data_IF_421022037936
#
_entry.id   IF_421022037936
#
_cell.length_a   1.000
_cell.length_b   1.000
_cell.length_c   1.000
_cell.angle_alpha   90.00
_cell.angle_beta   90.00
_cell.angle_gamma   90.00
#
_symmetry.space_group_name_H-M   'P 1'
#
loop_
_entity.id
_entity.type
_entity.pdbx_description
1 polymer ?
#
# COMPACT_ATOMS: atom_id res chain seq x y z
N UNK A 1 15.12 18.22 21.49
CA UNK A 1 14.34 16.80 20.18
C UNK A 1 13.51 16.07 21.11
N UNK A 2 12.01 15.76 20.39
CA UNK A 2 11.25 15.51 21.49
C UNK A 2 10.98 13.41 21.18
N UNK A 3 11.55 12.70 22.18
CA UNK A 3 11.83 11.56 21.37
C UNK A 3 10.31 10.49 20.95
N UNK A 4 10.35 10.18 20.41
CA UNK A 4 8.50 9.50 20.08
C UNK A 4 8.41 8.02 21.15
N UNK A 5 7.63 7.87 21.73
CA UNK A 5 6.99 6.87 22.58
C UNK A 5 6.58 5.94 21.69
N UNK A 6 7.32 4.99 21.70
CA UNK A 6 6.95 3.36 20.79
C UNK A 6 6.44 2.77 22.22
N UNK A 7 5.08 2.06 22.22
CA UNK A 7 4.96 1.26 23.25
C UNK A 7 4.57 -0.19 22.50
N UNK A 8 5.73 -1.08 22.55
CA UNK A 8 5.30 -2.60 21.88
C UNK A 8 4.77 -3.62 22.92
N UNK A 9 3.46 -3.95 23.15
CA UNK A 9 3.35 -5.41 23.64
C UNK A 9 3.55 -6.77 23.23
N UNK A 10 4.13 -7.02 23.60
CA UNK A 10 4.13 -8.79 23.26
C UNK A 10 3.80 -9.56 24.63
N UNK A 11 2.63 -10.45 24.07
CA UNK A 11 2.15 -11.74 24.68
C UNK A 11 1.73 -11.93 25.77
N UNK A 12 2.01 -11.03 27.29
CA UNK A 12 1.57 -11.42 28.28
C UNK A 12 1.43 -10.11 28.94
N UNK A 13 0.07 -9.32 29.05
CA UNK A 13 -0.39 -8.26 29.94
C UNK A 13 0.39 -6.87 29.52
N UNK A 14 -0.15 -6.65 28.17
CA UNK A 14 0.00 -5.33 27.32
C UNK A 14 -0.51 -3.96 27.89
N UNK A 15 -2.17 -4.11 28.39
CA UNK A 15 -2.40 -2.99 29.39
C UNK A 15 -1.73 -2.57 30.45
N UNK A 16 -1.12 -3.41 31.11
CA UNK A 16 -0.23 -2.98 32.54
C UNK A 16 0.30 -2.19 32.66
N UNK A 17 1.24 -2.69 31.64
CA UNK A 17 2.47 -1.57 30.97
C UNK A 17 1.93 -0.69 30.29
N UNK A 18 0.81 -0.35 29.59
CA UNK A 18 0.47 1.22 28.98
C UNK A 18 0.39 2.04 29.92
N UNK A 19 -0.42 1.64 31.50
CA UNK A 19 -0.80 2.45 32.05
C UNK A 19 0.75 2.62 32.87
N UNK A 20 1.37 1.95 33.06
CA UNK A 20 2.34 1.86 34.24
C UNK A 20 3.26 2.79 33.21
N UNK A 21 3.71 2.99 32.09
CA UNK A 21 4.79 3.80 31.35
C UNK A 21 3.97 5.19 31.01
N UNK A 22 2.47 5.06 30.60
CA UNK A 22 1.81 6.24 30.58
C UNK A 22 2.01 7.08 31.82
N UNK A 23 1.26 6.44 33.08
CA UNK A 23 1.61 7.80 34.63
C UNK A 23 2.42 7.22 35.17
N UNK A 24 3.58 6.73 34.96
CA UNK A 24 5.24 6.58 35.69
C UNK A 24 6.05 8.09 35.03
N UNK A 25 5.09 8.57 33.79
CA UNK A 25 6.00 9.52 32.96
C UNK A 25 6.02 10.84 33.65
N UNK A 26 6.83 11.70 33.96
CA UNK A 26 6.98 13.22 33.98
C UNK A 26 5.94 14.00 33.08
N UNK A 27 4.87 14.15 33.84
CA UNK A 27 4.19 15.10 32.87
C UNK A 27 4.25 16.57 32.40
N UNK A 28 5.07 17.13 32.53
CA UNK A 28 5.94 17.81 32.20
C UNK A 28 6.77 17.69 30.28
N UNK A 29 6.89 16.61 30.36
CA UNK A 29 7.62 15.68 29.23
C UNK A 29 6.47 15.78 28.31
N UNK A 30 6.58 16.74 27.32
CA UNK A 30 5.46 16.49 26.29
C UNK A 30 5.89 15.40 24.86
N UNK A 31 4.51 14.27 24.84
CA UNK A 31 4.64 13.37 24.28
C UNK A 31 3.76 14.05 22.90
N UNK A 32 4.74 13.84 21.47
CA UNK A 32 4.31 14.57 20.31
C UNK A 32 3.59 13.14 19.59
N UNK A 33 4.22 12.05 19.89
CA UNK A 33 3.92 10.79 19.04
C UNK A 33 3.84 9.49 19.88
N UNK A 34 2.46 9.06 19.83
CA UNK A 34 2.19 8.02 20.68
C UNK A 34 1.36 6.83 19.81
N UNK A 35 2.38 5.50 19.90
CA UNK A 35 2.40 4.70 19.17
C UNK A 35 1.93 3.59 20.06
N UNK A 36 0.57 2.88 19.98
CA UNK A 36 0.49 1.51 20.59
C UNK A 36 0.03 0.36 19.20
N UNK A 37 1.40 -0.61 19.77
CA UNK A 37 0.67 -1.91 19.06
C UNK A 37 0.52 -3.13 19.72
N UNK A 38 -0.34 -3.55 19.53
CA UNK A 38 -1.18 -4.61 20.75
C UNK A 38 -1.77 -5.94 19.82
N UNK A 39 -2.48 -7.00 20.04
CA UNK A 39 -3.25 -7.89 19.61
C UNK A 39 -4.62 -7.79 20.05
N UNK A 40 -5.35 -8.02 19.28
CA UNK A 40 -6.87 -7.44 19.28
C UNK A 40 -7.64 -8.75 20.18
N UNK A 41 -7.77 -8.54 21.70
CA UNK A 41 -8.14 -9.07 23.13
C UNK A 41 -9.43 -8.11 23.94
N UNK A 42 -10.74 -9.20 23.83
CA UNK A 42 -11.36 -8.09 24.63
C UNK A 42 -11.24 -7.61 25.74
N UNK A 43 -10.10 -8.46 26.69
CA UNK A 43 -9.98 -8.11 27.76
C UNK A 43 -9.12 -7.02 28.10
N UNK A 44 -8.72 -6.61 26.89
CA UNK A 44 -7.28 -6.05 26.71
C UNK A 44 -7.69 -4.31 26.20
N UNK A 45 -8.61 -4.53 24.96
CA UNK A 45 -8.49 -3.42 24.59
C UNK A 45 -9.77 -1.94 25.18
N UNK A 46 -10.33 -2.38 26.15
CA UNK A 46 -11.07 -1.04 26.93
C UNK A 46 -10.14 -0.51 27.49
N UNK A 47 -8.96 -1.58 28.61
CA UNK A 47 -7.76 -1.27 28.92
C UNK A 47 -6.55 0.00 28.84
N UNK A 48 -6.64 -0.67 27.66
CA UNK A 48 -5.67 0.09 26.42
C UNK A 48 -5.91 1.79 25.86
N UNK A 49 -7.29 1.62 25.58
CA UNK A 49 -8.53 2.93 25.08
C UNK A 49 -7.89 3.54 26.23
N UNK A 50 -8.33 3.56 27.28
CA UNK A 50 -8.43 4.27 28.67
C UNK A 50 -7.20 5.01 28.90
N UNK A 51 -6.23 4.11 28.85
CA UNK A 51 -4.51 4.62 29.03
C UNK A 51 -4.37 5.73 28.02
N UNK A 52 -4.76 5.40 27.28
CA UNK A 52 -4.46 6.58 25.69
C UNK A 52 -5.60 7.65 25.72
N UNK A 53 -6.68 7.30 26.30
CA UNK A 53 -7.68 8.52 26.51
C UNK A 53 -7.04 9.61 27.77
N UNK A 54 -6.74 8.92 28.66
CA UNK A 54 -5.57 9.48 29.52
C UNK A 54 -4.62 10.36 29.13
N UNK A 55 -3.72 9.70 28.21
CA UNK A 55 -2.86 9.78 27.85
C UNK A 55 -2.99 11.45 26.62
N UNK A 56 -4.05 11.30 25.74
CA UNK A 56 -4.77 12.54 24.65
C UNK A 56 -5.25 13.50 25.53
N UNK A 57 -5.74 13.51 26.76
CA UNK A 57 -6.34 14.23 27.64
C UNK A 57 -5.25 15.17 28.73
N UNK A 58 -3.97 14.81 28.98
CA UNK A 58 -3.06 14.97 29.76
C UNK A 58 -1.96 15.71 28.70
N UNK A 59 -1.63 15.26 27.65
CA UNK A 59 -0.78 15.89 26.80
C UNK A 59 -1.18 16.51 25.67
N UNK A 60 -1.60 17.74 25.32
CA UNK A 60 -2.21 18.57 24.26
C UNK A 60 -1.45 18.86 23.39
N UNK A 61 0.20 18.05 23.36
CA UNK A 61 0.72 18.81 22.02
C UNK A 61 1.12 17.27 21.59
N UNK A 62 0.09 16.10 21.54
CA UNK A 62 -0.31 15.54 20.56
C UNK A 62 -0.71 14.99 19.22
N UNK A 63 0.86 15.30 18.16
CA UNK A 63 0.37 15.50 17.14
C UNK A 63 -0.14 13.81 16.35
N UNK A 64 0.90 12.29 16.90
CA UNK A 64 0.46 11.68 16.16
C UNK A 64 -0.22 10.70 17.56
N UNK A 65 -1.51 9.67 17.13
CA UNK A 65 -1.64 8.75 17.94
C UNK A 65 -2.35 7.81 16.56
N UNK A 66 -1.27 6.73 17.23
CA UNK A 66 -1.30 5.53 16.06
C UNK A 66 -1.65 4.35 17.03
N UNK A 67 -2.84 3.56 16.44
CA UNK A 67 -2.95 1.93 16.64
C UNK A 67 -2.22 0.88 15.32
N UNK A 68 -1.56 0.13 16.21
CA UNK A 68 -1.44 -1.36 15.59
C UNK A 68 -2.12 -2.51 15.81
N UNK A 69 -2.74 -2.54 15.35
CA UNK A 69 -4.21 -3.88 15.86
C UNK A 69 -3.69 -4.92 14.94
N UNK A 70 -3.35 -6.05 15.90
CA UNK A 70 -2.56 -7.53 15.15
C UNK A 70 -3.58 -8.52 15.73
N UNK A 71 -3.34 -9.25 15.59
CA UNK A 71 -4.40 -10.43 15.80
C UNK A 71 -3.70 -11.71 16.21
N UNK A 72 -4.25 -12.70 16.88
CA UNK A 72 -3.54 -13.64 17.72
C UNK A 72 -2.87 -14.31 16.56
N UNK A 73 -3.66 -15.22 15.61
CA UNK A 73 -2.76 -15.79 14.37
C UNK A 73 -2.31 -14.73 13.34
N UNK A 74 -1.33 -15.32 12.72
CA UNK A 74 -0.51 -14.78 11.50
C UNK A 74 -1.81 -15.02 10.54
N UNK A 75 -1.49 -14.60 8.71
CA UNK A 75 -2.63 -14.57 8.13
C UNK A 75 -2.96 -16.12 7.76
N UNK A 76 -1.82 -16.64 7.44
CA UNK A 76 -1.60 -17.95 6.71
C UNK A 76 -2.18 -19.07 7.62
N UNK A 77 -2.68 -18.64 8.96
CA UNK A 77 -3.01 -19.63 9.89
C UNK A 77 -4.78 -19.18 10.07
N UNK A 78 -4.87 -18.11 9.18
CA UNK A 78 -6.53 -17.41 9.58
C UNK A 78 -7.34 -18.23 8.88
N UNK A 79 -8.74 -18.69 9.25
CA UNK A 79 -9.59 -19.12 8.84
C UNK A 79 -11.05 -17.89 8.57
N UNK A 80 -11.89 -17.90 8.03
CA UNK A 80 -12.90 -16.93 7.11
C UNK A 80 -13.31 -16.31 8.81
N UNK A 81 -13.57 -17.93 9.78
CA UNK A 81 -14.27 -17.66 10.87
C UNK A 81 -13.24 -16.25 11.90
N UNK A 82 -12.16 -16.81 11.65
CA UNK A 82 -11.34 -15.76 12.30
C UNK A 82 -11.17 -14.48 12.09
N UNK A 83 -11.32 -14.46 10.81
CA UNK A 83 -11.14 -12.76 10.01
C UNK A 83 -12.47 -11.84 10.37
N UNK A 84 -13.46 -13.05 10.72
CA UNK A 84 -14.99 -12.28 10.63
C UNK A 84 -14.83 -12.12 12.35
N UNK A 85 -14.45 -13.22 13.08
CA UNK A 85 -14.55 -12.56 14.79
C UNK A 85 -13.85 -11.55 15.60
N UNK A 86 -12.67 -11.68 14.40
CA UNK A 86 -11.73 -10.04 14.35
C UNK A 86 -12.56 -8.94 14.22
N UNK A 87 -12.77 -8.83 13.38
CA UNK A 87 -13.69 -8.06 12.62
C UNK A 87 -14.87 -7.04 14.05
N UNK A 88 -15.82 -8.30 13.97
CA UNK A 88 -16.94 -8.15 15.09
C UNK A 88 -15.87 -7.67 16.47
N UNK A 89 -14.94 -8.09 17.16
CA UNK A 89 -14.89 -7.80 18.28
C UNK A 89 -14.09 -6.20 18.03
N UNK A 90 -13.03 -6.03 16.62
CA UNK A 90 -12.65 -4.69 16.73
C UNK A 90 -13.72 -3.73 16.36
N UNK A 91 -14.99 -3.79 15.58
CA UNK A 91 -16.33 -2.95 15.89
C UNK A 91 -16.76 -2.98 17.43
N UNK A 92 -17.05 -3.39 18.16
CA UNK A 92 -17.15 -4.20 19.30
C UNK A 92 -16.86 -2.67 19.85
N UNK A 93 -15.59 -2.74 19.80
CA UNK A 93 -14.10 -2.22 20.83
C UNK A 93 -14.48 -0.60 20.25
N UNK A 94 -14.56 -0.20 18.69
CA UNK A 94 -14.41 1.13 18.36
C UNK A 94 -15.74 2.08 18.72
N UNK A 95 -17.05 1.16 18.88
CA UNK A 95 -18.20 1.13 19.59
C UNK A 95 -17.83 1.49 21.15
N UNK A 96 -17.49 0.99 21.71
CA UNK A 96 -17.16 1.17 23.20
C UNK A 96 -16.05 2.24 23.54
N UNK A 97 -15.50 2.86 22.32
CA UNK A 97 -14.39 3.86 23.04
C UNK A 97 -14.41 4.85 21.98
N UNK A 98 -15.55 5.53 21.21
CA UNK A 98 -15.25 6.20 19.92
C UNK A 98 -14.45 7.39 20.55
N UNK A 99 -14.70 7.94 21.13
CA UNK A 99 -13.81 9.29 21.66
C UNK A 99 -11.95 9.06 21.54
N UNK A 100 -11.34 7.78 21.77
CA UNK A 100 -10.30 7.62 21.15
C UNK A 100 -9.54 7.73 20.12
N UNK A 101 -10.97 6.71 19.25
CA UNK A 101 -10.99 6.78 17.94
C UNK A 101 -11.09 7.84 16.70
N UNK A 102 -11.94 8.72 17.30
CA UNK A 102 -12.04 10.42 16.87
C UNK A 102 -10.64 10.80 16.85
N UNK A 103 -9.86 10.39 18.18
CA UNK A 103 -8.42 11.32 18.23
C UNK A 103 -7.55 10.74 17.39
N UNK A 104 -7.86 9.51 17.05
CA UNK A 104 -6.25 8.82 15.75
C UNK A 104 -6.21 9.41 14.82
N UNK A 105 -4.48 9.27 14.31
CA UNK A 105 -4.15 9.87 13.71
C UNK A 105 -3.94 8.86 12.53
N UNK A 106 -3.24 7.82 13.05
CA UNK A 106 -3.00 6.70 12.09
C UNK A 106 -3.70 4.96 13.07
N UNK A 107 -4.12 4.07 11.64
CA UNK A 107 -4.99 3.05 12.13
C UNK A 107 -4.32 2.03 10.92
N UNK A 108 -3.78 0.90 11.64
CA UNK A 108 -3.10 -0.10 10.96
C UNK A 108 -3.69 -1.26 11.53
N UNK A 109 -4.48 -1.73 10.77
CA UNK A 109 -5.48 -3.09 11.20
C UNK A 109 -4.90 -4.14 9.97
N UNK A 110 -5.30 -5.32 10.96
CA UNK A 110 -4.64 -6.51 10.37
C UNK A 110 -5.52 -7.71 10.22
N UNK A 111 -5.97 -8.82 9.53
CA UNK A 111 -6.40 -9.97 9.20
C UNK A 111 -7.83 -9.34 9.67
N UNK A 112 -8.63 -9.02 9.14
CA UNK A 112 -9.86 -8.70 9.49
C UNK A 112 -11.00 -8.82 8.13
N UNK A 113 -11.88 -9.44 8.40
CA UNK A 113 -12.97 -9.49 7.31
C UNK A 113 -14.03 -8.33 7.69
N UNK A 114 -14.57 -7.50 6.94
CA UNK A 114 -15.46 -6.40 7.25
C UNK A 114 -16.49 -6.77 6.49
N UNK A 115 -17.55 -6.31 7.47
CA UNK A 115 -18.98 -6.34 7.02
C UNK A 115 -19.26 -4.96 6.01
N UNK A 116 -20.24 -4.86 5.15
CA UNK A 116 -20.75 -4.02 4.56
C UNK A 116 -20.30 -2.01 5.10
N UNK A 117 -20.62 -2.27 5.94
CA UNK A 117 -20.83 -0.88 6.91
C UNK A 117 -19.58 -0.48 7.83
N UNK A 118 -18.83 -1.96 7.87
CA UNK A 118 -17.81 -1.81 9.02
C UNK A 118 -16.96 -0.47 8.46
N UNK A 119 -16.46 -0.52 7.08
CA UNK A 119 -15.10 0.40 6.90
C UNK A 119 -16.02 1.82 7.08
N UNK A 120 -16.91 2.36 6.57
CA UNK A 120 -17.57 3.39 6.34
C UNK A 120 -17.97 4.18 7.91
N UNK A 121 -18.36 3.16 8.86
CA UNK A 121 -18.15 3.66 10.38
C UNK A 121 -16.70 3.49 11.19
N UNK A 122 -16.26 3.05 10.57
CA UNK A 122 -14.33 3.55 11.20
C UNK A 122 -14.51 4.46 10.63
N UNK A 123 -14.41 5.20 9.32
CA UNK A 123 -13.90 6.15 8.78
C UNK A 123 -14.81 8.03 9.11
N UNK A 124 -15.88 7.24 9.93
CA UNK A 124 -16.66 8.15 10.36
C UNK A 124 -16.15 8.28 11.46
N UNK A 125 -15.71 7.21 12.34
CA UNK A 125 -15.75 7.73 14.07
C UNK A 125 -14.10 8.37 14.09
N UNK A 126 -13.05 7.78 12.86
CA UNK A 126 -12.10 8.24 13.11
C UNK A 126 -11.81 9.21 12.20
N UNK A 127 -12.29 10.71 13.09
CA UNK A 127 -12.56 11.98 12.26
C UNK A 127 -11.18 12.74 11.92
N UNK A 128 -10.37 12.36 12.52
CA UNK A 128 -8.99 12.48 12.44
C UNK A 128 -7.76 11.66 11.73
N UNK A 129 -8.14 11.21 11.27
CA UNK A 129 -7.23 9.70 10.60
C UNK A 129 -6.67 10.65 9.40
N UNK A 130 -5.51 10.68 9.35
CA UNK A 130 -4.41 10.61 8.25
C UNK A 130 -3.79 9.55 7.78
N UNK A 131 -3.46 8.62 8.20
CA UNK A 131 -3.14 7.87 7.56
C UNK A 131 -3.95 5.95 7.66
N UNK A 132 -4.57 5.28 6.96
CA UNK A 132 -5.14 3.75 7.11
C UNK A 132 -4.41 3.04 6.28
N UNK A 133 -4.24 1.74 7.20
CA UNK A 133 -3.50 0.73 6.63
C UNK A 133 -3.98 -0.15 6.88
N UNK A 134 -3.79 -1.52 6.06
CA UNK A 134 -5.22 -2.80 6.11
C UNK A 134 -4.11 -4.08 5.34
N UNK A 135 -3.79 -4.61 5.87
CA UNK A 135 -2.90 -5.56 5.78
C UNK A 135 -3.62 -7.31 5.88
N UNK A 136 -3.85 -7.91 5.01
CA UNK A 136 -4.67 -9.11 4.98
C UNK A 136 -6.09 -8.86 5.13
N UNK A 137 -6.63 -8.22 5.16
CA UNK A 137 -7.84 -7.47 5.32
C UNK A 137 -8.80 -7.76 4.08
N UNK A 138 -10.39 -7.90 4.08
CA UNK A 138 -11.16 -8.32 3.16
C UNK A 138 -12.69 -7.54 3.79
N UNK A 139 -13.31 -7.67 2.86
CA UNK A 139 -14.76 -7.99 3.16
C UNK A 139 -15.55 -8.64 2.18
N UNK A 140 -14.96 -10.03 1.92
CA UNK A 140 -15.62 -10.95 1.46
C UNK A 140 -15.48 -10.72 0.00
N UNK A 141 -15.49 -12.21 -1.25
CA UNK A 141 -15.69 -12.37 -2.57
C UNK A 141 -16.03 -11.24 -2.96
N UNK A 142 -15.40 -10.90 -3.69
CA UNK A 142 -15.89 -9.91 -4.95
C UNK A 142 -16.33 -8.52 -4.50
N UNK A 143 -15.96 -8.29 -3.23
CA UNK A 143 -16.09 -6.83 -2.70
C UNK A 143 -15.40 -5.84 -2.82
N UNK A 144 -16.04 -4.49 -3.16
CA UNK A 144 -15.88 -3.42 -3.04
C UNK A 144 -15.06 -2.71 -1.90
N UNK A 145 -14.36 -2.30 -1.74
CA UNK A 145 -14.14 -1.33 -1.03
C UNK A 145 -14.49 0.38 -1.16
N UNK A 146 -15.15 0.89 -0.28
CA UNK A 146 -15.22 2.57 -0.59
C UNK A 146 -14.73 3.11 0.34
N UNK A 147 -14.07 4.13 -0.12
CA UNK A 147 -12.90 4.65 0.78
C UNK A 147 -13.58 6.68 0.84
N UNK A 148 -13.64 7.01 1.54
CA UNK A 148 -14.21 8.31 1.41
C UNK A 148 -14.17 9.10 3.50
N UNK A 149 -13.21 9.98 3.02
CA UNK A 149 -12.78 11.08 4.45
C UNK A 149 -12.06 12.23 3.99
N UNK A 150 -12.13 13.34 4.69
CA UNK A 150 -11.67 14.85 4.58
C UNK A 150 -10.65 14.85 5.10
N UNK A 151 -9.97 13.70 5.73
CA UNK A 151 -8.43 13.97 6.46
C UNK A 151 -7.43 13.25 5.80
N UNK A 152 -7.98 12.24 5.55
CA UNK A 152 -7.29 11.10 4.77
C UNK A 152 -5.73 11.37 4.09
N UNK A 153 -4.48 11.56 4.17
CA UNK A 153 -3.16 11.84 3.61
C UNK A 153 -3.12 10.31 2.90
N UNK A 154 -2.52 9.17 3.55
CA UNK A 154 -2.30 8.07 3.38
C UNK A 154 -3.13 7.21 3.06
N UNK A 155 -3.11 6.15 2.33
CA UNK A 155 -4.20 4.68 2.12
C UNK A 155 -2.65 3.51 2.05
N UNK A 156 -2.85 2.76 2.81
CA UNK A 156 -1.90 1.40 2.39
C UNK A 156 -2.91 0.14 2.56
N UNK A 157 -2.82 -0.63 1.50
CA UNK A 157 -3.84 -2.06 1.36
C UNK A 157 -2.78 -2.96 0.59
N UNK A 158 -2.35 -3.66 2.02
CA UNK A 158 -1.20 -5.07 1.72
C UNK A 158 -2.09 -6.02 1.89
N UNK A 159 -2.21 -7.24 0.75
CA UNK A 159 -3.01 -8.19 0.64
C UNK A 159 -3.83 -8.34 1.44
N UNK A 160 -5.41 -7.13 0.60
CA UNK A 160 -6.48 -7.00 0.65
C UNK A 160 -7.01 -7.63 -0.30
N UNK A 161 -7.93 -8.79 -0.14
CA UNK A 161 -8.91 -9.33 -1.19
C UNK A 161 -10.05 -8.24 -1.73
N UNK A 162 -9.79 -7.03 -1.96
CA UNK A 162 -10.84 -6.30 -2.60
C UNK A 162 -11.02 -6.28 -4.22
N UNK A 163 -11.80 -6.78 -4.91
CA UNK A 163 -12.39 -6.77 -6.43
C UNK A 163 -11.97 -5.21 -6.81
N UNK A 164 -12.55 -4.70 -6.24
CA UNK A 164 -11.63 -2.76 -6.53
C UNK A 164 -12.11 -2.34 -5.25
N UNK A 165 -11.10 -0.89 -5.41
CA UNK A 165 -10.77 -0.11 -4.21
C UNK A 165 -11.48 0.92 -4.94
N UNK A 166 -12.48 1.97 -4.01
CA UNK A 166 -13.15 3.08 -4.84
C UNK A 166 -12.83 4.78 -4.12
N UNK A 167 -11.80 5.40 -4.59
CA UNK A 167 -11.38 6.50 -3.46
C UNK A 167 -12.36 7.19 -3.96
N UNK A 168 -13.87 8.05 -3.51
CA UNK A 168 -14.56 8.85 -3.43
C UNK A 168 -13.95 10.03 -3.47
N UNK A 169 -14.22 10.81 -2.19
CA UNK A 169 -14.02 11.93 -1.58
C UNK A 169 -12.69 12.10 -0.51
N UNK A 170 -11.53 12.16 -1.19
CA UNK A 170 -10.43 11.87 -0.56
C UNK A 170 -9.12 13.50 -0.44
N UNK A 171 -9.76 14.74 -0.35
CA UNK A 171 -9.46 15.76 -0.62
C UNK A 171 -7.92 15.89 -0.31
N UNK A 172 -7.35 15.43 0.71
CA UNK A 172 -6.20 15.20 1.00
C UNK A 172 -5.26 14.26 0.74
N UNK A 173 -5.96 13.33 -0.04
CA UNK A 173 -5.32 12.42 -0.22
C UNK A 173 -3.74 12.17 -1.03
N UNK A 174 -2.74 12.00 -0.29
CA UNK A 174 -1.24 12.09 -1.32
C UNK A 174 -1.04 10.82 -1.81
N UNK A 175 -1.12 9.75 -0.78
CA UNK A 175 -0.48 8.69 -1.54
C UNK A 175 -1.51 7.35 -1.43
N UNK A 176 -1.65 6.55 -2.16
CA UNK A 176 -1.84 5.29 -2.38
C UNK A 176 -0.91 3.88 -2.06
N UNK A 177 -0.76 3.05 -1.95
CA UNK A 177 -0.12 2.07 -1.99
C UNK A 177 -1.18 0.70 -1.71
N UNK A 178 -0.97 0.01 -3.24
CA UNK A 178 -2.08 -1.41 -3.36
C UNK A 178 -1.41 -2.48 -3.47
N UNK A 179 -1.08 -3.46 -2.64
CA UNK A 179 -0.02 -4.79 -3.00
C UNK A 179 -0.95 -5.80 -2.50
N UNK A 180 -0.85 -6.46 -4.07
CA UNK A 180 -0.90 -8.43 -3.34
C UNK A 180 -2.68 -8.13 -4.22
N UNK A 181 -3.35 -7.10 -5.08
CA UNK A 181 -4.12 -7.60 -5.88
C UNK A 181 -4.11 -8.67 -6.68
N UNK A 182 -5.64 -9.64 -7.05
CA UNK A 182 -5.65 -10.63 -7.80
C UNK A 182 -6.80 -10.90 -8.48
N UNK A 183 -7.51 -9.91 -8.70
CA UNK A 183 -8.64 -9.59 -9.52
C UNK A 183 -8.32 -9.22 -11.19
N UNK A 184 -9.44 -9.17 -11.52
CA UNK A 184 -8.77 -9.29 -13.38
C UNK A 184 -9.09 -7.85 -13.75
N UNK A 185 -9.85 -6.89 -13.07
CA UNK A 185 -10.51 -5.65 -13.05
C UNK A 185 -9.16 -4.54 -12.56
N UNK A 186 -9.63 -3.59 -12.91
CA UNK A 186 -8.40 -2.21 -12.55
C UNK A 186 -8.73 -2.47 -11.04
N UNK A 187 -7.34 -2.42 -10.16
CA UNK A 187 -7.47 -2.29 -8.84
C UNK A 187 -8.05 -1.19 -7.57
N UNK A 188 -7.96 -0.08 -9.07
CA UNK A 188 -8.30 1.34 -8.18
C UNK A 188 -9.20 2.17 -8.99
N UNK A 189 -10.56 2.73 -8.50
CA UNK A 189 -11.00 3.90 -9.08
C UNK A 189 -10.59 5.18 -8.29
N UNK A 190 -10.66 5.97 -9.00
CA UNK A 190 -10.22 7.57 -8.78
C UNK A 190 -11.56 8.42 -8.70
N UNK A 191 -12.19 8.68 -7.69
CA UNK A 191 -13.11 9.65 -8.35
C UNK A 191 -12.27 11.54 -7.51
N UNK A 192 -12.66 12.10 -6.60
CA UNK A 192 -12.29 13.65 -6.49
C UNK A 192 -11.04 12.64 -4.97
N UNK A 193 -9.65 13.25 -5.97
CA UNK A 193 -8.40 12.56 -4.99
C UNK A 193 -7.17 13.88 -6.12
N UNK A 194 -7.93 15.12 -5.28
CA UNK A 194 -7.36 16.28 -5.82
C UNK A 194 -5.28 16.51 -5.93
N UNK A 195 -4.93 15.73 -4.64
CA UNK A 195 -3.83 16.27 -4.48
C UNK A 195 -2.74 15.07 -4.43
N UNK A 196 -3.53 13.44 -4.70
CA UNK A 196 -3.18 12.33 -5.01
C UNK A 196 -1.64 12.95 -5.87
N UNK A 197 -0.20 12.83 -5.11
CA UNK A 197 0.84 12.58 -6.14
C UNK A 197 1.71 11.31 -5.98
N UNK A 198 1.66 10.53 -5.43
CA UNK A 198 2.18 9.41 -5.51
C UNK A 198 1.30 8.24 -5.12
N UNK A 199 1.35 7.04 -6.32
CA UNK A 199 0.91 5.81 -6.23
C UNK A 199 2.15 4.53 -6.64
N UNK A 200 1.63 3.46 -5.29
CA UNK A 200 2.34 1.90 -5.72
C UNK A 200 1.19 0.72 -5.78
N UNK A 201 1.79 0.56 -6.87
CA UNK A 201 1.00 -0.58 -7.39
C UNK A 201 1.97 -1.86 -7.02
N UNK A 202 1.26 -2.73 -6.54
CA UNK A 202 2.13 -4.20 -6.41
C UNK A 202 1.06 -5.51 -6.73
N UNK A 203 1.45 -5.92 -7.91
CA UNK A 203 1.00 -7.43 -8.32
C UNK A 203 1.08 -8.79 -7.61
N UNK A 204 0.20 -9.40 -7.48
CA UNK A 204 0.90 -10.60 -6.96
C UNK A 204 0.26 -11.69 -7.26
N UNK A 205 0.63 -12.81 -7.81
CA UNK A 205 -0.66 -14.19 -8.32
C UNK A 205 -0.17 -14.40 -9.84
N UNK A 206 0.68 -15.59 -9.99
CA UNK A 206 1.05 -16.03 -11.51
C UNK A 206 0.38 -16.37 -12.31
N UNK A 207 -1.10 -16.26 -11.68
CA UNK A 207 -2.27 -16.88 -12.19
C UNK A 207 -3.35 -15.63 -13.04
N UNK A 208 -2.93 -14.70 -12.58
CA UNK A 208 -3.49 -13.11 -13.28
C UNK A 208 -3.35 -12.95 -14.49
N UNK A 209 -4.60 -12.81 -15.33
CA UNK A 209 -4.26 -12.55 -16.96
C UNK A 209 -4.56 -11.39 -16.92
N UNK A 210 -4.86 -10.90 -15.76
CA UNK A 210 -5.19 -9.22 -16.28
C UNK A 210 -4.04 -8.20 -16.56
N UNK A 211 -4.76 -7.28 -17.25
CA UNK A 211 -3.29 -6.41 -17.69
C UNK A 211 -4.07 -4.76 -17.39
N UNK A 212 -3.40 -4.35 -16.66
CA UNK A 212 -3.68 -2.77 -16.68
C UNK A 212 -3.51 -1.54 -17.71
N UNK A 213 -4.21 -1.18 -18.35
CA UNK A 213 -3.60 0.21 -19.09
C UNK A 213 -3.58 1.77 -18.14
N UNK A 214 -2.35 1.94 -18.57
CA UNK A 214 -2.36 3.20 -17.49
C UNK A 214 -2.84 4.27 -18.14
N UNK A 215 -3.18 4.40 -19.57
CA UNK A 215 -4.28 5.85 -19.77
C UNK A 215 -5.30 5.76 -18.98
N UNK A 216 -6.10 4.38 -18.93
CA UNK A 216 -7.45 4.12 -18.07
C UNK A 216 -7.37 4.46 -16.78
N UNK A 217 -6.37 3.74 -15.98
CA UNK A 217 -6.23 3.75 -14.62
C UNK A 217 -5.68 5.16 -14.00
N UNK A 218 -5.04 5.72 -14.67
CA UNK A 218 -4.76 7.46 -14.62
C UNK A 218 -5.70 8.61 -15.15
N UNK A 219 -6.64 8.33 -16.05
CA UNK A 219 -7.46 9.26 -16.78
C UNK A 219 -7.94 10.52 -15.54
N UNK A 220 -8.34 10.01 -14.12
CA UNK A 220 -8.86 10.77 -13.43
C UNK A 220 -7.55 11.57 -12.35
N UNK A 221 -6.37 11.11 -12.60
CA UNK A 221 -5.54 11.69 -11.74
C UNK A 221 -4.12 12.22 -12.61
N UNK A 222 -4.16 12.57 -13.49
CA UNK A 222 -3.43 13.34 -14.36
C UNK A 222 -1.86 14.37 -13.58
N UNK A 223 -2.57 14.65 -12.47
CA UNK A 223 -1.00 14.96 -12.04
C UNK A 223 -0.26 14.22 -10.73
N UNK A 224 -0.37 12.96 -11.07
CA UNK A 224 0.45 12.31 -10.32
C UNK A 224 2.15 12.15 -10.91
N UNK A 225 2.87 12.52 -9.72
CA UNK A 225 4.37 12.87 -10.17
C UNK A 225 5.20 11.58 -9.54
N UNK A 226 5.07 10.34 -8.81
CA UNK A 226 6.24 9.81 -8.07
C UNK A 226 5.16 8.38 -8.60
N UNK A 227 5.42 7.67 -9.76
CA UNK A 227 4.66 6.12 -9.70
C UNK A 227 5.74 5.05 -9.77
N UNK A 228 5.29 4.26 -8.93
CA UNK A 228 6.04 2.56 -8.47
C UNK A 228 4.89 1.73 -8.91
N UNK A 229 5.80 1.03 -10.07
CA UNK A 229 4.92 -0.52 -10.31
C UNK A 229 6.10 -1.67 -9.74
N UNK A 230 5.43 -2.11 -8.88
CA UNK A 230 6.69 -3.60 -8.75
C UNK A 230 5.70 -5.27 -9.49
N UNK A 231 6.88 -5.94 -10.01
CA UNK A 231 6.40 -6.78 -10.73
C UNK A 231 6.67 -8.21 -9.98
N UNK A 232 7.09 -7.83 -9.15
CA UNK A 232 7.30 -9.25 -8.19
C UNK A 232 8.40 -10.36 -9.14
N UNK A 233 8.99 -9.62 -9.98
CA UNK A 233 9.72 -10.86 -10.97
C UNK A 233 8.88 -11.88 -11.87
N UNK A 234 7.80 -11.74 -11.67
CA UNK A 234 6.88 -12.77 -12.24
C UNK A 234 5.77 -12.02 -13.63
N UNK A 235 4.83 -11.71 -13.78
CA UNK A 235 4.23 -11.05 -15.01
C UNK A 235 4.20 -9.66 -14.98
N UNK A 236 4.63 -9.21 -16.42
CA UNK A 236 4.41 -7.75 -16.36
C UNK A 236 3.56 -7.85 -17.21
N UNK A 237 2.07 -7.05 -16.01
CA UNK A 237 0.68 -6.71 -16.10
C UNK A 237 0.17 -5.52 -16.28
N UNK A 238 1.11 -4.79 -16.95
CA UNK A 238 1.09 -3.39 -17.61
C UNK A 238 0.80 -3.52 -19.02
N UNK A 239 0.07 -2.97 -20.01
CA UNK A 239 0.09 -3.24 -21.59
C UNK A 239 0.97 -1.78 -22.11
N UNK A 240 1.59 -1.89 -22.64
CA UNK A 240 2.40 -1.15 -23.64
C UNK A 240 1.50 -0.41 -23.99
N UNK A 241 1.30 1.11 -24.21
CA UNK A 241 0.25 2.02 -24.67
C UNK A 241 1.07 2.88 -25.74
N UNK A 242 0.22 3.38 -26.74
CA UNK A 242 1.40 4.72 -27.59
C UNK A 242 1.24 5.62 -26.74
N UNK A 243 2.62 5.85 -26.77
CA UNK A 243 3.12 7.39 -26.19
C UNK A 243 1.68 8.77 -26.02
N UNK A 244 1.11 9.19 -27.04
CA UNK A 244 0.13 9.85 -27.37
C UNK A 244 -1.28 9.52 -26.19
N UNK A 245 -1.21 8.36 -26.17
CA UNK A 245 -2.42 8.25 -25.14
C UNK A 245 -1.99 8.58 -23.87
N UNK A 246 -0.93 8.35 -23.25
CA UNK A 246 0.00 8.69 -21.80
C UNK A 246 0.14 9.34 -21.26
N UNK A 247 0.13 10.46 -22.89
CA UNK A 247 1.02 11.58 -22.20
C UNK A 247 0.25 12.58 -21.53
N UNK A 248 -1.14 12.54 -21.61
CA UNK A 248 -2.12 13.61 -20.70
C UNK A 248 -2.18 13.01 -19.68
N UNK A 249 -1.69 11.72 -19.21
CA UNK A 249 -1.90 11.18 -17.85
C UNK A 249 -0.14 11.02 -17.06
N UNK A 250 0.83 10.90 -17.81
CA UNK A 250 1.95 11.05 -17.40
C UNK A 250 2.65 12.19 -18.04
N UNK A 251 2.05 13.36 -18.17
CA UNK A 251 3.26 14.52 -18.56
C UNK A 251 3.30 15.13 -17.27
N UNK A 252 2.76 15.06 -16.00
CA UNK A 252 3.24 15.56 -14.74
C UNK A 252 3.91 14.47 -14.17
N UNK A 253 4.47 13.23 -14.07
CA UNK A 253 5.17 12.07 -13.76
C UNK A 253 6.69 12.76 -13.52
N UNK A 254 7.20 12.60 -12.53
CA UNK A 254 8.36 13.26 -12.35
C UNK A 254 9.26 11.46 -11.90
N UNK A 255 8.94 11.19 -11.15
CA UNK A 255 9.67 9.97 -10.44
C UNK A 255 8.87 8.43 -11.28
N UNK A 256 9.78 7.48 -12.03
CA UNK A 256 9.32 6.24 -12.10
C UNK A 256 9.90 5.35 -11.16
N UNK A 257 9.83 4.26 -10.58
CA UNK A 257 10.02 3.02 -10.17
C UNK A 257 9.13 1.86 -10.60
N UNK A 258 10.11 1.02 -11.92
CA UNK A 258 9.90 -0.29 -12.18
C UNK A 258 10.66 -1.34 -11.56
N UNK A 259 10.11 -1.91 -10.28
CA UNK A 259 10.85 -2.75 -9.09
C UNK A 259 10.53 -3.89 -9.27
N UNK A 260 11.76 -5.24 -9.47
CA UNK A 260 11.17 -6.32 -9.74
C UNK A 260 10.78 -6.76 -11.04
N UNK A 261 11.37 -6.51 -12.13
CA UNK A 261 11.34 -6.51 -13.38
C UNK A 261 11.79 -8.16 -13.58
N UNK A 262 10.95 -9.12 -14.55
CA UNK A 262 11.68 -10.51 -14.32
C UNK A 262 13.01 -10.90 -15.00
N UNK A 263 13.84 -11.63 -14.98
CA UNK A 263 14.85 -11.29 -15.58
C UNK A 263 14.14 -11.85 -16.93
N UNK A 264 15.36 -11.42 -17.60
CA UNK A 264 15.00 -11.83 -19.36
C UNK A 264 14.06 -10.56 -19.80
N UNK A 265 13.08 -9.78 -19.13
CA UNK A 265 12.21 -8.73 -19.67
C UNK A 265 13.27 -7.90 -20.45
N UNK A 266 12.59 -7.42 -21.65
CA UNK A 266 12.79 -6.48 -22.79
C UNK A 266 12.64 -5.15 -22.23
N UNK A 267 13.85 -4.81 -21.96
CA UNK A 267 13.84 -3.80 -21.46
C UNK A 267 13.16 -1.93 -22.52
N UNK A 268 13.08 -2.30 -23.25
CA UNK A 268 12.23 -1.25 -25.07
C UNK A 268 10.94 -1.75 -24.46
N UNK A 269 10.69 -2.37 -23.70
CA UNK A 269 8.95 -2.23 -22.84
C UNK A 269 8.89 -1.27 -21.96
N UNK A 270 9.69 -0.54 -21.21
CA UNK A 270 9.91 0.80 -20.79
C UNK A 270 9.52 1.95 -21.61
N UNK A 271 9.90 1.97 -22.89
CA UNK A 271 10.36 2.89 -23.74
C UNK A 271 8.73 3.73 -23.86
N UNK A 272 7.67 2.83 -23.81
CA UNK A 272 6.43 3.94 -23.94
C UNK A 272 6.54 4.51 -22.43
N UNK A 273 6.94 4.63 -21.42
CA UNK A 273 6.41 5.81 -20.44
C UNK A 273 7.25 6.43 -20.63
N UNK A 274 8.76 6.33 -20.90
CA UNK A 274 9.71 7.52 -20.90
C UNK A 274 9.00 8.35 -22.15
N UNK A 275 8.82 8.01 -23.27
CA UNK A 275 8.41 8.51 -24.49
C UNK A 275 6.94 9.43 -23.90
N UNK A 276 6.29 9.46 -22.95
CA UNK A 276 5.17 9.89 -22.83
C UNK A 276 5.11 11.01 -21.31
N UNK A 277 6.49 10.85 -20.73
CA UNK A 277 6.59 11.61 -19.55
C UNK A 277 7.70 12.37 -19.86
N UNK A 278 7.03 13.25 -20.03
CA UNK A 278 8.47 14.34 -20.30
C UNK A 278 9.03 15.78 -19.22
N UNK A 279 8.12 15.31 -17.77
CA UNK A 279 8.62 16.04 -16.76
C UNK A 279 9.46 14.70 -16.53
N UNK A 280 9.61 13.89 -16.07
CA UNK A 280 10.55 12.92 -15.79
C UNK A 280 11.77 13.16 -15.09
N UNK A 281 12.15 12.95 -14.23
CA UNK A 281 13.81 13.40 -13.33
C UNK A 281 14.35 12.12 -12.83
N UNK A 282 13.75 11.24 -12.80
CA UNK A 282 14.32 10.28 -12.03
C UNK A 282 12.93 9.06 -12.40
N UNK A 283 14.22 7.78 -13.14
CA UNK A 283 14.02 6.40 -13.39
C UNK A 283 14.69 5.50 -12.60
N UNK A 284 14.02 4.32 -11.93
CA UNK A 284 14.72 3.37 -11.21
C UNK A 284 14.23 2.03 -12.24
N UNK A 285 15.23 1.36 -11.99
CA UNK A 285 14.57 -0.05 -12.75
C UNK A 285 15.23 -1.26 -11.73
N UNK A 286 14.71 -1.85 -11.32
CA UNK A 286 15.17 -3.08 -10.88
C UNK A 286 14.68 -4.20 -11.66
N UNK A 287 15.42 -5.06 -11.78
CA UNK A 287 15.36 -6.70 -12.24
C UNK A 287 15.95 -7.73 -11.11
N UNK A 288 14.93 -8.64 -11.40
CA UNK A 288 15.08 -9.34 -10.00
C UNK A 288 15.08 -10.62 -10.68
N UNK A 289 15.70 -12.03 -10.26
CA UNK A 289 15.46 -13.33 -10.55
C UNK A 289 14.24 -13.81 -9.56
N UNK A 290 13.39 -14.85 -10.18
CA UNK A 290 12.41 -14.84 -10.08
C UNK A 290 12.36 -15.86 -8.51
N UNK A 291 11.22 -16.06 -7.93
CA UNK A 291 11.81 -16.68 -6.78
C UNK A 291 11.59 -17.75 -6.81
N UNK A 292 11.52 -18.63 -8.06
CA UNK A 292 11.58 -20.31 -7.92
C UNK A 292 13.17 -20.46 -8.37
N UNK A 293 13.59 -19.41 -8.70
CA UNK A 293 14.98 -19.71 -8.75
C UNK A 293 15.73 -19.47 -7.04
N UNK A 294 15.32 -18.86 -6.54
CA UNK A 294 15.45 -18.68 -4.87
C UNK A 294 15.52 -19.61 -4.38
N UNK A 295 14.47 -20.23 -4.29
CA UNK A 295 13.27 -21.47 -3.19
C UNK A 295 14.43 -22.64 -4.27
N UNK A 296 14.81 -23.40 -3.67
CA UNK A 296 15.32 -24.81 -4.17
C UNK A 296 14.70 -26.06 -3.58
N UNK A 297 13.64 -25.94 -2.25
CA UNK A 297 12.66 -26.99 -2.14
C UNK A 297 11.69 -26.79 -3.20
N UNK A 298 11.05 -28.14 -4.06
CA UNK A 298 10.55 -28.03 -5.36
C UNK A 298 9.50 -28.29 -4.19
N UNK A 299 9.14 -28.71 -3.29
CA UNK A 299 7.67 -28.75 -2.34
C UNK A 299 7.35 -27.72 -2.19
N UNK A 300 8.51 -26.85 -1.16
CA UNK A 300 8.10 -25.02 -0.79
C UNK A 300 7.35 -24.51 -1.95
N UNK A 301 8.39 -24.44 -3.31
CA UNK A 301 7.96 -24.21 -4.12
C UNK A 301 6.54 -24.33 -5.25
N UNK A 302 6.10 -25.81 -4.99
CA UNK A 302 5.21 -26.07 -4.77
C UNK A 302 3.56 -25.03 -4.19
N UNK A 303 4.37 -25.48 -3.07
CA UNK A 303 2.93 -24.88 -1.96
C UNK A 303 2.91 -23.50 -2.45
N UNK A 304 4.00 -22.59 -2.45
CA UNK A 304 4.06 -20.96 -2.71
C UNK A 304 3.48 -20.92 -4.61
N UNK A 305 3.05 -21.44 -4.52
CA UNK A 305 2.36 -21.53 -5.93
C UNK A 305 3.43 -20.69 -7.23
N UNK A 306 5.04 -21.16 -6.63
CA UNK A 306 6.14 -20.21 -7.67
C UNK A 306 6.40 -21.43 -8.74
N UNK A 307 6.18 -20.44 -10.04
CA UNK A 307 6.14 -21.36 -11.26
C UNK A 307 8.03 -21.66 -11.77
N UNK A 308 7.64 -22.64 -12.59
CA UNK A 308 9.16 -22.83 -13.22
C UNK A 308 9.52 -22.11 -14.06
N UNK A 309 8.93 -21.23 -14.91
CA UNK A 309 9.48 -20.00 -15.98
C UNK A 309 8.54 -18.57 -15.59
N UNK A 310 9.28 -17.88 -14.93
CA UNK A 310 8.89 -16.39 -15.58
C UNK A 310 7.74 -16.60 -16.35
N UNK A 311 6.81 -16.16 -16.68
CA UNK A 311 5.95 -16.45 -18.10
C UNK A 311 6.14 -14.99 -18.63
N UNK A 312 7.07 -14.70 -19.56
CA UNK A 312 7.06 -13.11 -20.37
C UNK A 312 6.74 -13.67 -21.60
N UNK A 313 5.48 -13.28 -21.55
CA UNK A 313 4.70 -13.83 -22.66
C UNK A 313 5.05 -12.10 -23.63
N UNK A 314 5.71 -11.26 -23.22
CA UNK A 314 6.04 -10.36 -24.21
C UNK A 314 6.98 -10.87 -25.20
N UNK A 315 7.93 -11.84 -24.96
CA UNK A 315 9.22 -12.33 -25.80
C UNK A 315 8.35 -13.23 -27.07
N UNK A 316 7.16 -13.02 -27.15
CA UNK A 316 6.42 -13.90 -28.29
C UNK A 316 5.00 -12.83 -28.98
N UNK A 317 6.39 -12.00 -30.53
CA UNK A 317 5.88 -11.71 -31.37
C UNK A 317 4.47 -11.13 -32.07
N UNK A 318 3.41 -10.95 -31.34
CA UNK A 318 1.67 -10.92 -31.15
C UNK A 318 1.41 -9.96 -30.84
N UNK A 319 2.12 -8.82 -30.87
CA UNK A 319 2.03 -7.59 -30.53
C UNK A 319 1.78 -6.14 -31.77
N UNK A 320 1.34 -5.77 -31.98
CA UNK A 320 1.63 -4.79 -33.06
C UNK A 320 3.24 -4.15 -32.84
N UNK A 321 4.09 -4.53 -33.71
CA UNK A 321 5.47 -4.19 -33.65
C UNK A 321 5.43 -2.58 -33.79
N UNK A 322 5.32 -1.93 -32.27
CA UNK A 322 5.73 -0.78 -32.09
C UNK A 322 7.30 -0.65 -32.97
N UNK A 323 7.53 -0.27 -34.28
CA UNK A 323 9.01 0.03 -34.82
C UNK A 323 9.45 1.06 -33.82
N UNK A 324 10.28 0.83 -32.49
CA UNK A 324 10.48 1.82 -32.03
C UNK A 324 11.83 2.00 -32.76
N UNK A 325 11.54 3.35 -33.84
CA UNK A 325 12.70 3.57 -33.98
C UNK A 325 14.09 3.73 -32.94
N UNK A 326 14.67 2.92 -33.23
CA UNK A 326 16.05 2.82 -32.08
C UNK A 326 16.97 4.11 -32.50
N UNK A 327 16.04 5.37 -31.78
CA UNK A 327 17.26 6.74 -31.70
C UNK A 327 16.99 7.15 -30.16
N UNK A 328 17.48 6.41 -29.11
CA UNK A 328 17.89 6.92 -28.06
C UNK A 328 18.96 8.30 -28.55
N UNK A 329 17.96 9.72 -28.69
CA UNK A 329 17.87 11.01 -29.06
C UNK A 329 18.44 11.34 -27.55
N UNK A 330 19.60 11.19 -26.26
CA UNK A 330 20.00 11.81 -26.09
C UNK A 330 20.76 13.36 -26.57
N UNK A 331 19.84 14.07 -27.08
CA UNK A 331 19.99 15.67 -27.18
C UNK A 331 19.53 16.47 -27.10
N UNK A 332 19.53 17.11 -25.70
CA UNK A 332 20.01 18.32 -25.53
C UNK A 332 20.70 18.42 -23.92
N UNK A 333 22.38 19.38 -24.40
CA UNK A 333 23.06 19.26 -23.05
C UNK A 333 22.47 20.15 -22.11
N UNK A 334 21.14 20.73 -21.79
CA UNK A 334 20.42 21.24 -21.07
C UNK A 334 19.25 20.29 -20.23
N UNK A 335 19.17 18.82 -20.43
CA UNK A 335 18.21 18.19 -19.55
C UNK A 335 18.89 16.79 -19.52
N UNK A 336 20.70 16.29 -20.12
CA UNK A 336 20.92 15.07 -19.63
C UNK A 336 21.69 15.31 -18.51
N UNK A 337 22.16 16.39 -17.40
CA UNK A 337 22.71 16.57 -16.23
C UNK A 337 22.31 16.14 -15.42
N UNK A 338 20.48 15.87 -15.62
CA UNK A 338 19.95 15.61 -14.06
C UNK A 338 19.05 14.08 -14.19
N UNK A 339 19.45 13.26 -15.43
CA UNK A 339 18.57 12.31 -15.87
C UNK A 339 19.77 11.09 -14.94
N UNK A 340 19.78 10.83 -13.54
CA UNK A 340 20.02 9.42 -12.28
C UNK A 340 19.73 8.15 -13.04
N UNK A 341 20.57 7.36 -14.18
CA UNK A 341 19.69 6.18 -14.36
C UNK A 341 20.81 5.56 -13.25
N UNK A 342 20.01 4.72 -12.48
CA UNK A 342 20.74 3.90 -11.14
C UNK A 342 20.37 2.94 -11.67
N UNK A 343 21.20 1.97 -12.20
CA UNK A 343 21.11 0.78 -12.46
C UNK A 343 21.63 -0.08 -11.05
N UNK A 344 20.65 -0.55 -10.45
CA UNK A 344 20.77 -1.18 -9.37
C UNK A 344 20.92 -2.60 -9.64
N UNK A 345 22.28 -3.09 -10.00
CA UNK A 345 22.65 -4.24 -9.93
C UNK A 345 22.94 -4.62 -8.94
N UNK A 346 21.97 -5.21 -8.08
CA UNK A 346 22.55 -6.31 -6.68
C UNK A 346 22.60 -7.41 -6.84
N UNK A 347 23.96 -8.02 -7.35
CA UNK A 347 24.92 -9.07 -7.95
C UNK A 347 25.51 -9.32 -6.58
N UNK A 348 24.51 -10.62 -5.93
CA UNK A 348 24.58 -11.18 -4.38
C UNK A 348 26.12 -10.82 -4.12
N UNK A 349 26.25 -10.67 -2.16
CA UNK A 349 27.16 -11.14 -1.58
C UNK A 349 26.60 -11.98 -0.84
#
# INVERSE_FOLDING_TARGET
MSTPLIVFFSTTLPWLLTDKVLSARNPEIPIRKLRVRFCLRPDECLSISQAVARAMATHKKLDVAEFVVLTEKICMKCTEDHLLCYAKRFNTWIGDCPVVFAGLTHLWLRNLRFGELDIPNILTTCKRLESLRLTYCDAGVCSVLQVEHAQLVELHIDYGEFEAVHLNCLPKLQRVKYVGWSYQEDPLIFGSVPQLSKLTLEQVGVNSTSHIQLSQLLANVPWISDLRLDFKSEKIWVLPEHPKLLAPVLGKLQIVNLGNLPQGCDIAWTMFILEAASSLKELCITVWDHWCKMETDKDVRKELGYCEKANVEWQTGNHPQFILSTRIWLSSPSTASNLRTTLCDTLGA
#
